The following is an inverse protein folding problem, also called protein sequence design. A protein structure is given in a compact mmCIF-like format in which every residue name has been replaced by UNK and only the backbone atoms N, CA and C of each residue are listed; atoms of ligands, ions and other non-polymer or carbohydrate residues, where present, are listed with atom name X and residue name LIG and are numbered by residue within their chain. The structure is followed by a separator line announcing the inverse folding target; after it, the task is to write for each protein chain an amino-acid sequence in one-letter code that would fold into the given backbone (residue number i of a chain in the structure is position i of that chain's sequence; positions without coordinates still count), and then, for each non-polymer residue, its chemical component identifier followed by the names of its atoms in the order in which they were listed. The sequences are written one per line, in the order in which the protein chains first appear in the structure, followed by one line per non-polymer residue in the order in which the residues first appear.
data_IF_600467183192
#
_entry.id   IF_600467183192
#
_cell.length_a   1.000
_cell.length_b   1.000
_cell.length_c   1.000
_cell.angle_alpha   90.00
_cell.angle_beta   90.00
_cell.angle_gamma   90.00
#
_symmetry.space_group_name_H-M   'P 1'
#
loop_
_entity.id
_entity.type
_entity.pdbx_description
1 polymer ?
#
# COMPACT_ATOMS: atom_id res chain seq x y z
N UNK A 1 -31.27 -22.60 -74.24
CA UNK A 1 -30.17 -21.58 -75.32
C UNK A 1 -29.10 -22.23 -73.53
N UNK A 2 -27.47 -22.56 -74.31
CA UNK A 2 -26.20 -21.90 -73.77
C UNK A 2 -26.25 -22.33 -71.57
N UNK A 3 -25.90 -23.11 -71.89
CA UNK A 3 -24.63 -23.68 -71.67
C UNK A 3 -23.68 -23.36 -70.95
N UNK A 4 -22.51 -23.49 -69.94
CA UNK A 4 -21.32 -23.73 -69.68
C UNK A 4 -20.79 -23.72 -68.46
N UNK A 5 -20.44 -25.10 -67.58
CA UNK A 5 -19.27 -25.63 -67.75
C UNK A 5 -18.58 -25.38 -66.96
N UNK A 6 -18.13 -26.57 -66.30
CA UNK A 6 -16.51 -26.51 -66.13
C UNK A 6 -15.40 -25.85 -64.86
N UNK A 7 -15.25 -26.07 -64.23
CA UNK A 7 -13.65 -27.02 -63.62
C UNK A 7 -13.66 -27.04 -62.21
N UNK A 8 -13.63 -28.38 -61.49
CA UNK A 8 -12.50 -29.38 -61.54
C UNK A 8 -11.37 -29.22 -60.64
N UNK A 9 -11.60 -29.74 -59.45
CA UNK A 9 -10.46 -30.45 -58.53
C UNK A 9 -9.08 -29.73 -58.80
N UNK A 10 -8.56 -29.53 -57.13
CA UNK A 10 -7.50 -30.00 -56.43
C UNK A 10 -7.73 -30.21 -54.90
N UNK A 11 -7.85 -31.09 -54.59
CA UNK A 11 -6.68 -31.70 -53.88
C UNK A 11 -5.17 -31.05 -52.11
N UNK A 12 -5.79 -31.70 -51.70
CA UNK A 12 -4.82 -31.86 -50.41
C UNK A 12 -4.22 -30.57 -49.55
N UNK A 13 -4.21 -30.98 -48.71
CA UNK A 13 -3.22 -30.77 -47.12
C UNK A 13 -2.93 -29.44 -46.83
N UNK A 14 -2.96 -29.13 -45.42
CA UNK A 14 -2.06 -28.36 -44.67
C UNK A 14 -3.03 -28.30 -43.65
N UNK A 15 -3.22 -28.65 -42.15
CA UNK A 15 -2.26 -29.73 -41.53
C UNK A 15 -1.28 -28.26 -40.61
N UNK A 16 -1.56 -27.84 -39.67
CA UNK A 16 0.17 -27.08 -38.97
C UNK A 16 0.00 -25.51 -38.69
N UNK A 17 -0.51 -24.86 -37.83
CA UNK A 17 -0.30 -23.61 -37.22
C UNK A 17 -0.52 -23.65 -35.70
N UNK A 18 -0.24 -24.38 -35.24
CA UNK A 18 0.14 -24.68 -33.48
C UNK A 18 1.48 -24.61 -32.83
N UNK A 19 1.84 -23.59 -33.09
CA UNK A 19 3.67 -23.11 -32.83
C UNK A 19 3.68 -21.16 -32.78
N UNK A 20 3.82 -20.75 -31.78
CA UNK A 20 4.12 -20.38 -30.78
C UNK A 20 4.23 -19.15 -29.86
N UNK A 21 3.38 -19.27 -28.61
CA UNK A 21 3.15 -18.38 -27.83
C UNK A 21 4.38 -18.60 -26.75
N UNK A 22 5.44 -18.11 -27.02
CA UNK A 22 6.11 -18.14 -26.15
C UNK A 22 6.54 -16.81 -25.78
N UNK A 23 7.15 -15.75 -25.03
CA UNK A 23 7.43 -14.55 -24.60
C UNK A 23 6.20 -13.84 -24.03
N UNK A 24 6.43 -12.88 -23.02
CA UNK A 24 7.14 -12.91 -22.07
C UNK A 24 7.45 -12.66 -21.44
N UNK A 25 7.44 -13.31 -20.40
CA UNK A 25 7.44 -14.14 -18.68
C UNK A 25 8.71 -12.64 -17.81
N UNK A 26 8.18 -11.51 -17.84
CA UNK A 26 9.55 -10.58 -17.54
C UNK A 26 9.86 -12.02 -16.25
N UNK A 27 11.37 -11.42 -16.27
CA UNK A 27 11.98 -12.08 -14.95
C UNK A 27 11.42 -11.66 -13.61
N UNK A 28 10.64 -12.43 -12.82
CA UNK A 28 10.25 -11.73 -11.67
C UNK A 28 11.33 -12.03 -11.07
N UNK A 29 11.91 -10.85 -10.43
CA UNK A 29 12.75 -10.28 -9.85
C UNK A 29 12.60 -11.18 -8.46
N UNK A 30 13.32 -11.66 -8.03
CA UNK A 30 13.67 -12.30 -6.37
C UNK A 30 13.37 -11.75 -5.64
N UNK A 31 12.43 -10.94 -5.15
CA UNK A 31 11.90 -10.46 -3.65
C UNK A 31 12.81 -11.07 -2.71
N UNK A 32 13.67 -11.10 -2.02
CA UNK A 32 14.55 -11.98 -1.08
C UNK A 32 13.15 -12.16 0.00
N UNK A 33 12.95 -13.64 -0.31
CA UNK A 33 11.95 -14.40 0.62
C UNK A 33 12.40 -14.27 2.01
N UNK A 34 12.13 -13.24 3.26
CA UNK A 34 12.23 -13.58 4.22
C UNK A 34 11.11 -14.56 4.69
N UNK A 35 11.70 -15.41 5.43
CA UNK A 35 10.91 -16.37 5.52
C UNK A 35 9.77 -15.66 6.41
N UNK A 36 8.53 -16.60 5.74
CA UNK A 36 6.88 -16.08 6.48
C UNK A 36 7.20 -16.06 8.34
N UNK A 37 7.03 -14.95 9.01
CA UNK A 37 6.86 -15.12 10.11
C UNK A 37 5.97 -16.53 10.47
N UNK A 38 6.36 -17.37 11.85
CA UNK A 38 5.70 -18.17 12.46
C UNK A 38 4.91 -17.87 13.34
N UNK A 39 5.10 -16.84 14.00
CA UNK A 39 4.33 -16.42 15.26
C UNK A 39 4.52 -14.61 15.24
N UNK A 40 3.09 -14.07 15.67
CA UNK A 40 3.00 -13.05 15.82
C UNK A 40 2.32 -12.55 16.73
N UNK A 41 1.80 -11.05 17.51
CA UNK A 41 1.38 -10.38 18.52
C UNK A 41 0.29 -9.30 17.70
N UNK A 42 -0.99 -9.70 17.64
CA UNK A 42 -1.86 -8.89 17.43
C UNK A 42 -2.00 -7.91 18.25
N UNK A 43 -1.40 -6.51 17.68
CA UNK A 43 -1.68 -5.25 18.74
C UNK A 43 -3.34 -4.86 18.86
N UNK A 44 -3.54 -4.07 20.13
CA UNK A 44 -5.35 -3.81 20.10
C UNK A 44 -5.38 -2.49 18.76
N UNK A 45 -6.42 -2.42 18.24
CA UNK A 45 -6.95 -2.01 17.26
C UNK A 45 -7.28 -0.37 17.43
N UNK A 46 -6.67 0.47 17.06
CA UNK A 46 -6.82 1.44 16.55
C UNK A 46 -7.94 2.58 15.64
N UNK A 47 -8.37 3.17 16.53
CA UNK A 47 -9.40 3.98 15.70
C UNK A 47 -9.33 5.25 15.01
N UNK A 48 -8.50 5.43 13.80
CA UNK A 48 -9.01 6.04 13.33
C UNK A 48 -9.83 7.06 11.88
N UNK A 49 -11.24 6.49 12.82
CA UNK A 49 -12.76 6.58 11.69
C UNK A 49 -13.31 7.67 12.30
N UNK A 50 -13.04 8.16 13.92
CA UNK A 50 -13.50 9.36 14.22
C UNK A 50 -14.94 9.30 15.10
N UNK A 51 -15.65 8.15 14.51
CA UNK A 51 -16.47 7.31 15.82
C UNK A 51 -16.25 5.94 16.51
N UNK A 52 -17.01 6.18 17.46
CA UNK A 52 -16.97 5.04 18.77
C UNK A 52 -16.80 3.47 17.80
N UNK A 53 -15.92 2.92 18.17
CA UNK A 53 -15.62 1.31 17.61
C UNK A 53 -15.54 0.19 18.62
N UNK A 54 -16.51 -0.58 18.50
CA UNK A 54 -16.26 -1.45 19.66
C UNK A 54 -14.80 -2.42 19.60
N UNK A 55 -14.04 -1.83 20.48
CA UNK A 55 -12.55 -2.25 20.02
C UNK A 55 -12.57 -3.52 20.64
N UNK A 56 -12.73 -4.34 21.75
CA UNK A 56 -12.98 -5.61 21.98
C UNK A 56 -13.21 -7.04 21.17
N UNK A 57 -14.67 -6.88 20.70
CA UNK A 57 -15.09 -7.69 19.85
C UNK A 57 -14.34 -7.65 18.33
N UNK A 58 -14.14 -6.86 17.75
CA UNK A 58 -13.67 -6.24 16.73
C UNK A 58 -11.84 -7.05 17.01
N UNK A 59 -10.77 -6.53 17.42
CA UNK A 59 -9.58 -7.11 17.94
C UNK A 59 -10.18 -8.97 17.93
N UNK A 60 -10.73 -9.44 18.87
CA UNK A 60 -10.57 -10.76 18.96
C UNK A 60 -11.35 -11.73 17.77
N UNK A 61 -12.05 -11.00 16.24
CA UNK A 61 -11.80 -11.32 15.10
C UNK A 61 -11.50 -10.98 14.28
N UNK A 62 -9.94 -10.18 14.50
CA UNK A 62 -9.34 -9.46 13.96
C UNK A 62 -7.99 -11.23 14.31
N UNK A 63 -8.14 -11.07 15.26
CA UNK A 63 -6.78 -12.10 15.99
C UNK A 63 -7.17 -13.38 15.66
N UNK A 64 -8.95 -13.94 15.79
CA UNK A 64 -9.06 -15.14 14.73
C UNK A 64 -9.36 -15.18 13.46
N UNK A 65 -8.69 -13.99 12.98
CA UNK A 65 -8.83 -13.58 11.28
C UNK A 65 -7.12 -14.08 10.77
N UNK A 66 -6.05 -13.82 11.84
CA UNK A 66 -4.86 -13.74 11.63
C UNK A 66 -4.61 -15.10 11.85
N UNK A 67 -5.11 -16.12 12.94
CA UNK A 67 -5.16 -17.16 13.31
C UNK A 67 -5.40 -18.61 12.42
N UNK A 68 -6.45 -17.83 11.74
CA UNK A 68 -7.42 -19.05 10.17
C UNK A 68 -6.37 -18.57 9.17
N UNK A 69 -5.30 -17.63 8.99
CA UNK A 69 -4.30 -17.00 7.63
C UNK A 69 -3.01 -18.29 7.74
N UNK A 70 -2.99 -18.61 9.40
CA UNK A 70 -2.01 -19.85 9.40
C UNK A 70 -0.91 -19.20 10.52
N UNK A 71 -1.36 -18.24 11.23
CA UNK A 71 0.07 -17.73 11.79
C UNK A 71 -0.54 -18.05 13.45
N UNK A 72 0.95 -18.02 14.15
CA UNK A 72 0.54 -18.66 15.84
C UNK A 72 0.11 -16.97 16.36
N UNK A 73 -1.25 -16.85 17.02
CA UNK A 73 -1.33 -15.86 17.73
C UNK A 73 -1.08 -15.64 19.08
N UNK A 74 -0.21 -14.76 19.99
CA UNK A 74 0.31 -15.07 20.84
C UNK A 74 -1.04 -14.39 21.90
N UNK A 75 -1.13 -15.13 23.31
CA UNK A 75 -2.41 -15.03 24.16
C UNK A 75 -2.49 -13.46 24.37
N UNK A 76 -3.53 -13.23 24.20
CA UNK A 76 -4.42 -12.03 24.75
C UNK A 76 -3.29 -11.27 26.03
N UNK A 77 -3.72 -11.83 26.94
CA UNK A 77 -3.37 -11.45 28.48
C UNK A 77 -1.51 -11.92 28.50
N UNK A 78 -1.02 -12.02 27.43
CA UNK A 78 0.53 -12.23 27.81
C UNK A 78 1.07 -10.87 26.64
N UNK A 79 0.06 -10.32 25.81
CA UNK A 79 0.44 -9.26 25.05
C UNK A 79 -0.28 -8.18 26.36
N UNK A 80 -0.92 -8.33 26.85
CA UNK A 80 -1.54 -6.69 27.92
C UNK A 80 -0.70 -6.69 28.61
N UNK A 81 0.20 -7.66 29.76
CA UNK A 81 1.17 -7.40 30.10
C UNK A 81 2.51 -6.92 29.66
N UNK A 82 2.70 -7.26 28.71
CA UNK A 82 3.62 -6.63 27.66
C UNK A 82 3.43 -5.54 27.52
N UNK A 83 2.26 -4.80 26.92
CA UNK A 83 2.18 -3.23 26.81
C UNK A 83 2.29 -2.66 27.67
N UNK A 84 1.32 -3.02 29.10
CA UNK A 84 1.50 -2.29 30.25
C UNK A 84 3.18 -2.12 30.95
N UNK A 85 3.92 -3.31 30.65
CA UNK A 85 5.08 -3.14 31.23
C UNK A 85 6.21 -2.24 30.14
N UNK A 86 6.12 -2.30 29.28
CA UNK A 86 6.48 -1.50 28.14
C UNK A 86 5.82 -0.15 28.29
N UNK A 87 5.14 0.26 28.72
CA UNK A 87 4.27 1.42 28.42
C UNK A 87 3.79 1.62 26.90
N UNK A 88 3.49 0.91 26.42
CA UNK A 88 3.18 1.36 24.70
C UNK A 88 1.76 1.58 24.81
N UNK A 89 1.24 2.98 24.69
CA UNK A 89 0.29 3.52 24.73
C UNK A 89 0.11 3.79 23.18
N UNK A 90 0.79 3.82 22.13
CA UNK A 90 -0.19 3.93 21.12
C UNK A 90 0.35 2.66 20.24
N UNK A 91 -0.48 1.72 19.65
CA UNK A 91 -0.67 0.57 18.66
C UNK A 91 -1.17 0.82 17.13
N UNK A 92 -0.87 2.22 16.92
CA UNK A 92 -0.95 2.55 15.54
C UNK A 92 0.13 2.62 14.48
N UNK A 93 1.22 2.32 15.33
CA UNK A 93 2.78 2.35 14.72
C UNK A 93 3.49 0.98 15.60
N UNK A 94 4.65 0.82 15.00
CA UNK A 94 5.52 -0.19 15.54
C UNK A 94 7.31 0.63 15.77
N UNK A 95 7.62 0.91 16.71
CA UNK A 95 8.92 2.11 16.84
C UNK A 95 9.95 0.46 16.88
N UNK A 96 10.99 0.88 17.14
CA UNK A 96 12.10 0.13 16.73
C UNK A 96 12.43 -0.79 18.30
N UNK A 97 12.20 0.19 19.38
CA UNK A 97 12.02 -0.44 20.71
C UNK A 97 11.06 -1.38 21.00
N UNK A 98 9.84 -1.02 20.68
CA UNK A 98 8.77 -2.18 20.69
C UNK A 98 8.28 -3.38 19.98
N UNK A 99 9.41 -3.20 18.93
CA UNK A 99 9.82 -4.55 17.60
C UNK A 99 10.43 -5.32 18.97
N UNK A 100 11.57 -4.50 19.04
CA UNK A 100 12.91 -5.69 19.93
C UNK A 100 12.18 -6.29 21.02
N UNK A 101 11.88 -5.51 21.91
CA UNK A 101 10.95 -6.00 23.51
C UNK A 101 9.93 -6.70 22.78
N UNK A 102 9.54 -6.88 21.81
CA UNK A 102 8.43 -8.01 21.44
C UNK A 102 8.89 -9.15 21.11
N UNK A 103 9.78 -9.11 20.33
CA UNK A 103 11.00 -9.48 19.92
C UNK A 103 11.44 -10.59 21.03
N UNK A 104 12.36 -10.30 22.22
CA UNK A 104 12.73 -10.83 23.21
C UNK A 104 11.49 -11.17 24.48
N UNK A 105 10.66 -10.48 24.04
CA UNK A 105 10.08 -11.14 25.45
C UNK A 105 8.81 -12.28 25.58
N UNK A 106 7.92 -11.97 23.80
CA UNK A 106 7.05 -12.07 23.22
C UNK A 106 7.52 -13.55 22.70
N UNK A 107 8.60 -13.76 21.80
CA UNK A 107 9.37 -14.50 21.12
C UNK A 107 8.46 -14.30 19.52
N UNK A 108 7.83 -13.09 19.05
CA UNK A 108 7.34 -13.02 17.88
C UNK A 108 7.93 -12.47 16.89
N UNK A 109 8.20 -13.08 15.87
CA UNK A 109 8.58 -12.46 14.15
C UNK A 109 8.04 -11.33 14.30
N UNK A 110 6.56 -10.96 13.96
CA UNK A 110 6.60 -9.94 13.64
C UNK A 110 4.84 -9.98 14.43
N UNK A 111 4.54 -7.86 14.40
CA UNK A 111 3.37 -7.45 14.88
C UNK A 111 2.31 -7.39 13.66
N UNK A 112 1.12 -7.48 14.64
CA UNK A 112 -0.10 -7.28 13.38
C UNK A 112 -0.85 -6.13 14.01
N UNK A 113 -0.91 -4.84 13.31
CA UNK A 113 -1.62 -3.87 13.70
C UNK A 113 -2.80 -3.53 12.83
N UNK A 114 -3.83 -3.26 13.37
CA UNK A 114 -5.47 -3.16 12.38
C UNK A 114 -5.60 -1.83 13.14
N UNK A 115 -5.85 -1.05 11.93
CA UNK A 115 -6.45 0.14 12.02
C UNK A 115 -7.97 0.73 11.52
N UNK A 116 -8.96 1.26 12.24
CA UNK A 116 -10.19 1.05 11.47
C UNK A 116 -10.57 2.92 11.06
N UNK A 117 -10.47 2.53 9.97
CA UNK A 117 -10.68 4.04 9.22
C UNK A 117 -11.79 4.68 8.83
N UNK A 118 -13.10 3.83 9.21
CA UNK A 118 -14.48 4.03 9.15
C UNK A 118 -15.16 3.07 10.03
N UNK A 119 -15.94 3.85 10.87
CA UNK A 119 -17.06 2.62 11.85
C UNK A 119 -18.09 3.54 11.91
N UNK A 120 -19.37 2.70 11.39
CA UNK A 120 -20.49 3.74 11.14
C UNK A 120 -21.67 2.26 11.68
N UNK A 121 -21.94 1.99 12.89
CA UNK A 121 -23.06 0.89 12.99
C UNK A 121 -24.69 1.20 12.65
N UNK A 122 -25.24 2.38 12.98
CA UNK A 122 -26.37 2.77 11.92
C UNK A 122 -26.26 2.26 10.73
N UNK A 123 -28.08 2.12 10.04
CA UNK A 123 -28.03 1.75 8.89
C UNK A 123 -27.55 2.91 7.93
N UNK A 124 -27.02 2.88 6.78
CA UNK A 124 -26.16 1.71 6.15
C UNK A 124 -25.06 1.38 6.80
N UNK A 125 -25.15 0.28 7.71
CA UNK A 125 -23.73 -0.05 8.06
C UNK A 125 -22.39 0.35 7.42
N UNK A 126 -21.62 0.82 7.79
CA UNK A 126 -20.19 0.92 6.95
C UNK A 126 -18.36 0.55 7.82
N UNK A 127 -17.72 0.12 7.32
CA UNK A 127 -16.18 -0.33 7.93
C UNK A 127 -15.07 -0.27 7.29
N UNK A 128 -14.13 0.51 7.69
CA UNK A 128 -13.09 0.43 6.42
C UNK A 128 -11.91 -0.34 7.31
N UNK A 129 -11.05 -1.13 7.46
CA UNK A 129 -9.93 -1.68 7.93
C UNK A 129 -8.74 -1.96 7.23
N UNK A 130 -7.89 -1.42 8.05
CA UNK A 130 -6.23 -1.83 7.27
C UNK A 130 -5.73 -2.16 8.26
N UNK A 131 -5.41 -3.80 7.15
CA UNK A 131 -4.28 -4.61 8.36
C UNK A 131 -2.48 -4.13 8.35
N UNK A 132 -2.08 -4.47 8.93
CA UNK A 132 -0.62 -4.71 8.58
C UNK A 132 0.31 -5.43 9.46
N UNK A 133 1.36 -6.24 9.10
CA UNK A 133 2.20 -7.30 9.25
C UNK A 133 3.70 -6.34 8.99
N UNK A 134 3.89 -6.12 10.51
CA UNK A 134 5.11 -5.59 10.45
C UNK A 134 6.35 -6.58 11.44
N UNK A 135 7.53 -6.87 10.87
CA UNK A 135 8.42 -7.42 11.32
C UNK A 135 9.31 -6.86 12.51
N UNK A 136 9.79 -7.53 13.48
CA UNK A 136 10.14 -7.23 14.69
C UNK A 136 11.79 -7.32 14.44
N UNK A 137 12.08 -7.36 13.09
CA UNK A 137 13.83 -7.32 12.74
C UNK A 137 13.93 -5.66 13.76
N UNK A 138 15.63 -5.71 13.90
CA UNK A 138 16.00 -4.52 13.41
C UNK A 138 16.55 -4.00 12.10
N UNK A 139 15.83 -2.58 11.40
CA UNK A 139 14.68 -1.90 11.61
C UNK A 139 13.33 -2.78 11.31
N UNK A 140 12.11 -2.25 12.17
CA UNK A 140 11.04 -2.91 11.57
C UNK A 140 10.46 -2.51 10.69
N UNK A 141 10.16 -3.49 9.54
CA UNK A 141 9.42 -3.47 8.01
C UNK A 141 8.32 -3.59 8.18
N UNK A 142 7.34 -2.83 7.26
CA UNK A 142 5.94 -3.13 6.61
C UNK A 142 6.06 -4.62 5.73
N UNK A 143 6.12 -5.74 6.44
CA UNK A 143 6.00 -7.25 5.11
C UNK A 143 4.64 -7.42 4.43
N UNK A 144 3.82 -6.79 5.08
CA UNK A 144 2.89 -6.88 4.06
C UNK A 144 1.51 -5.81 4.66
N UNK A 145 0.53 -5.49 4.08
CA UNK A 145 -0.52 -4.15 4.43
C UNK A 145 -1.59 -4.05 3.44
N UNK A 146 -2.62 -4.52 3.66
CA UNK A 146 -3.86 -4.65 3.42
C UNK A 146 -4.71 -3.67 4.06
N UNK A 147 -6.02 -3.43 3.07
CA UNK A 147 -7.37 -2.56 3.77
C UNK A 147 -8.45 -2.94 2.71
N UNK A 148 -9.52 -3.17 3.08
CA UNK A 148 -11.12 -3.56 3.16
C UNK A 148 -12.11 -2.73 3.26
N UNK A 149 -12.83 -2.17 2.54
CA UNK A 149 -14.16 -1.29 2.80
C UNK A 149 -15.30 -1.77 2.41
N UNK A 150 -16.50 -1.98 3.18
CA UNK A 150 -17.50 -2.24 3.15
C UNK A 150 -18.46 -1.52 3.54
N UNK A 151 -19.96 -0.69 2.84
CA UNK A 151 -20.96 -0.82 2.69
C UNK A 151 -21.90 -1.26 2.68
N UNK A 152 -23.04 -0.93 3.71
CA UNK A 152 -24.56 -1.97 4.03
C UNK A 152 -24.99 -1.84 2.26
N UNK A 153 -24.84 -0.16 1.69
CA UNK A 153 -25.69 0.10 0.49
C UNK A 153 -24.93 -0.17 -0.37
N UNK A 154 -23.54 -0.98 -0.41
CA UNK A 154 -22.66 -0.59 -1.89
C UNK A 154 -23.24 -1.73 -2.62
N UNK A 155 -24.16 -2.59 -2.54
CA UNK A 155 -24.83 -3.38 -3.39
C UNK A 155 -26.12 -3.93 -3.01
N UNK A 156 -26.66 -2.58 -2.97
CA UNK A 156 -28.45 -2.77 -2.66
C UNK A 156 -29.02 -3.72 -3.97
N UNK A 157 -28.66 -4.25 -5.26
CA UNK A 157 -29.06 -5.02 -6.09
C UNK A 157 -30.53 -4.49 -6.02
N UNK A 158 -30.99 -5.14 -6.96
CA UNK A 158 -33.01 -4.71 -7.69
C UNK A 158 -33.81 -5.07 -5.94
N UNK A 159 -34.50 -3.94 -6.17
CA UNK A 159 -35.39 -3.70 -5.09
C UNK A 159 -34.73 -3.25 -3.61
N UNK A 160 -33.43 -3.10 -3.58
CA UNK A 160 -32.60 -3.05 -2.48
C UNK A 160 -32.79 -4.63 -1.59
N UNK A 161 -33.03 -5.64 -2.09
CA UNK A 161 -32.54 -7.21 -2.04
C UNK A 161 -31.39 -7.43 -1.35
N UNK A 162 -30.13 -6.54 -1.70
CA UNK A 162 -29.35 -6.68 -1.71
C UNK A 162 -28.15 -5.70 -0.27
N UNK A 163 -29.27 -5.18 0.37
CA UNK A 163 -28.83 -3.89 1.50
C UNK A 163 -28.40 -5.16 2.51
N UNK A 164 -27.19 -4.57 3.06
CA UNK A 164 -27.06 -5.13 4.40
C UNK A 164 -27.01 -3.85 5.86
N UNK A 165 -28.39 -4.55 6.46
CA UNK A 165 -28.24 -3.74 7.82
C UNK A 165 -27.30 -4.28 9.02
N UNK A 166 -27.23 -5.32 8.67
CA UNK A 166 -26.17 -5.97 10.36
C UNK A 166 -24.49 -5.70 10.16
N UNK A 167 -24.16 -4.95 10.88
CA UNK A 167 -22.97 -4.45 10.92
C UNK A 167 -21.78 -5.38 11.54
N UNK A 168 -22.42 -6.80 11.98
CA UNK A 168 -21.53 -7.77 12.09
C UNK A 168 -21.28 -8.43 10.88
N UNK A 169 -22.21 -8.70 10.09
CA UNK A 169 -22.43 -8.89 8.15
C UNK A 169 -21.23 -8.24 7.26
N UNK A 170 -21.32 -6.95 7.48
CA UNK A 170 -20.23 -5.80 7.40
C UNK A 170 -18.90 -6.18 7.78
N UNK A 171 -18.60 -6.53 9.06
CA UNK A 171 -17.26 -7.00 9.56
C UNK A 171 -16.71 -8.30 9.53
N UNK A 172 -17.80 -9.58 9.17
CA UNK A 172 -17.29 -10.39 8.72
C UNK A 172 -16.87 -10.37 7.02
N UNK A 173 -17.49 -9.59 6.02
CA UNK A 173 -17.27 -9.07 4.55
C UNK A 173 -15.81 -9.00 4.50
N UNK A 174 -15.30 -8.15 5.15
CA UNK A 174 -14.18 -7.04 5.73
C UNK A 174 -13.40 -8.10 5.99
N UNK A 175 -12.92 -8.12 7.32
CA UNK A 175 -12.20 -9.76 8.00
C UNK A 175 -12.03 -10.46 6.85
N UNK A 176 -12.83 -11.06 6.20
CA UNK A 176 -12.43 -12.62 5.01
C UNK A 176 -11.84 -12.12 4.14
N UNK A 177 -12.32 -10.87 3.61
CA UNK A 177 -11.07 -10.13 2.15
C UNK A 177 -9.50 -10.22 2.67
N UNK A 178 -9.93 -9.36 4.38
CA UNK A 178 -8.25 -8.80 4.47
C UNK A 178 -7.54 -10.49 4.99
N UNK A 179 -8.16 -11.58 5.50
CA UNK A 179 -7.58 -12.75 5.97
C UNK A 179 -7.46 -13.40 4.59
N UNK A 180 -8.00 -13.38 3.44
CA UNK A 180 -7.76 -14.07 2.36
C UNK A 180 -6.31 -13.04 1.80
N UNK A 181 -6.25 -12.44 1.36
CA UNK A 181 -5.23 -11.45 1.19
C UNK A 181 -3.86 -11.67 2.27
N UNK A 182 -3.88 -12.04 3.21
CA UNK A 182 -2.98 -12.05 3.92
C UNK A 182 -1.90 -13.40 3.94
N UNK A 183 -3.42 -14.58 3.71
CA UNK A 183 -3.48 -16.16 3.49
C UNK A 183 -2.73 -15.86 2.01
N UNK A 184 -3.03 -15.56 1.00
CA UNK A 184 -2.06 -15.65 0.23
C UNK A 184 -0.56 -14.38 -0.16
N UNK A 185 -0.65 -13.70 0.59
CA UNK A 185 0.33 -13.40 0.86
C UNK A 185 1.84 -14.08 1.74
N UNK A 186 1.22 -15.25 2.97
CA UNK A 186 1.77 -16.13 3.32
C UNK A 186 2.09 -17.51 2.41
N UNK A 187 1.68 -17.50 1.91
CA UNK A 187 2.09 -18.71 0.79
C UNK A 187 2.41 -18.78 -0.73
N UNK A 188 2.70 -17.48 -1.31
CA UNK A 188 2.44 -17.04 -2.18
C UNK A 188 3.72 -15.75 -2.50
N UNK A 189 3.76 -14.66 -1.62
CA UNK A 189 4.75 -13.64 -1.42
C UNK A 189 3.98 -12.75 -2.21
N UNK A 190 2.57 -12.78 -2.57
CA UNK A 190 1.49 -11.88 -3.24
C UNK A 190 0.91 -10.50 -2.38
N UNK A 191 1.56 -9.68 -3.65
CA UNK A 191 1.63 -8.01 -2.53
C UNK A 191 -0.17 -7.73 -1.98
N UNK A 192 -0.36 -7.17 -1.64
CA UNK A 192 -1.80 -6.60 -0.92
C UNK A 192 -2.28 -6.27 -2.24
N UNK A 193 -3.87 -5.98 -2.38
CA UNK A 193 -4.15 -5.78 -3.35
C UNK A 193 -4.75 -4.29 -3.84
N UNK A 194 -4.57 -3.32 -4.89
CA UNK A 194 -4.33 -2.18 -5.23
C UNK A 194 -6.16 -1.73 -5.02
N UNK A 195 -6.52 -0.84 -5.04
CA UNK A 195 -7.54 -0.03 -5.63
C UNK A 195 -7.44 -0.09 -6.75
N UNK A 196 -8.23 -0.37 -7.43
CA UNK A 196 -8.72 0.24 -8.98
C UNK A 196 -8.61 1.77 -9.34
N UNK A 197 -7.48 2.28 -10.04
CA UNK A 197 -7.05 3.31 -10.30
C UNK A 197 -8.20 3.74 -11.61
N UNK A 198 -8.71 4.57 -11.11
CA UNK A 198 -10.34 5.17 -11.82
C UNK A 198 -9.91 6.57 -12.76
N UNK A 199 -9.75 6.65 -14.36
CA UNK A 199 -9.55 8.01 -14.62
C UNK A 199 -10.47 8.90 -14.08
N UNK A 200 -11.65 9.03 -13.93
CA UNK A 200 -12.59 10.01 -13.12
C UNK A 200 -12.05 10.48 -11.96
N UNK A 201 -10.78 9.60 -11.50
CA UNK A 201 -10.10 10.06 -9.93
C UNK A 201 -8.83 10.70 -10.51
N UNK A 202 -8.56 11.11 -11.29
CA UNK A 202 -7.16 11.22 -11.49
C UNK A 202 -6.48 12.94 -10.78
N UNK A 203 -5.75 12.53 -10.08
CA UNK A 203 -5.08 13.79 -10.01
C UNK A 203 -5.09 15.32 -10.94
N UNK A 204 -6.00 16.00 -10.50
CA UNK A 204 -5.95 17.79 -11.41
C UNK A 204 -4.69 18.61 -11.87
N UNK A 205 -4.07 18.39 -11.05
CA UNK A 205 -2.80 18.93 -10.85
C UNK A 205 -1.29 17.96 -10.90
N UNK A 206 -0.73 17.81 -11.46
CA UNK A 206 0.79 16.95 -11.20
C UNK A 206 1.61 18.41 -11.73
N UNK A 207 2.86 17.84 -10.92
CA UNK A 207 4.28 18.46 -10.68
C UNK A 207 5.01 17.23 -10.81
N UNK A 208 6.07 16.55 -11.76
CA UNK A 208 7.48 16.22 -11.65
C UNK A 208 8.25 16.77 -11.83
N UNK A 209 9.39 16.77 -11.19
CA UNK A 209 10.74 16.98 -11.00
C UNK A 209 11.21 15.96 -12.41
N UNK A 210 11.39 16.66 -13.41
CA UNK A 210 12.90 15.94 -14.17
C UNK A 210 14.40 15.34 -13.69
N UNK A 211 14.61 15.29 -12.20
CA UNK A 211 15.47 15.13 -11.83
C UNK A 211 15.37 13.82 -10.45
N UNK A 212 13.73 13.68 -10.53
CA UNK A 212 13.50 12.37 -10.13
C UNK A 212 14.10 10.96 -10.54
N UNK A 213 15.39 10.28 -10.22
CA UNK A 213 15.62 9.05 -10.47
C UNK A 213 14.70 8.04 -10.72
N UNK A 214 15.10 6.72 -11.22
CA UNK A 214 14.18 5.44 -11.12
C UNK A 214 14.53 4.71 -9.67
N UNK A 215 13.64 4.35 -9.27
CA UNK A 215 13.76 3.62 -8.23
C UNK A 215 15.04 2.25 -8.11
N UNK A 216 15.12 1.24 -6.95
CA UNK A 216 13.82 1.46 -5.89
C UNK A 216 14.13 2.63 -4.89
N UNK A 217 13.16 3.00 -4.25
CA UNK A 217 13.46 3.98 -3.09
C UNK A 217 12.71 3.41 -2.09
N UNK A 218 13.68 3.99 -1.21
CA UNK A 218 13.19 3.98 0.52
C UNK A 218 12.18 4.89 0.95
N UNK A 219 10.75 4.97 1.00
CA UNK A 219 9.74 6.16 1.15
C UNK A 219 9.37 6.09 2.41
N UNK A 220 9.33 7.52 3.03
CA UNK A 220 8.88 7.36 4.65
C UNK A 220 7.78 8.97 4.03
N UNK A 221 6.65 8.50 5.01
CA UNK A 221 4.90 8.71 4.79
C UNK A 221 4.49 9.77 6.16
N UNK A 222 4.74 10.74 5.86
CA UNK A 222 4.53 11.45 7.13
C UNK A 222 3.32 11.81 7.17
N UNK A 223 2.53 11.81 8.64
CA UNK A 223 1.51 12.26 8.57
C UNK A 223 0.93 13.39 8.11
N UNK A 224 -0.54 13.11 7.66
CA UNK A 224 -0.94 14.19 6.74
C UNK A 224 -1.78 15.24 8.00
N UNK A 225 -1.12 16.10 7.39
CA UNK A 225 -2.54 17.50 7.78
C UNK A 225 -3.76 17.34 7.68
N UNK A 226 -4.48 17.62 8.57
CA UNK A 226 -6.02 17.41 8.34
C UNK A 226 -6.41 18.57 9.13
N UNK A 227 -6.73 19.53 7.62
CA UNK A 227 -8.20 20.54 7.74
C UNK A 227 -9.47 20.19 7.64
N UNK A 228 -9.81 19.10 7.57
CA UNK A 228 -10.83 18.66 7.93
C UNK A 228 -11.82 18.93 9.07
N UNK A 229 -13.39 18.43 9.18
CA UNK A 229 -13.92 18.29 9.92
C UNK A 229 -13.90 17.43 11.17
N UNK A 230 -13.60 15.94 10.31
CA UNK A 230 -13.12 14.83 10.91
C UNK A 230 -11.68 14.89 11.03
N UNK A 231 -11.52 14.41 12.67
CA UNK A 231 -10.23 14.99 13.25
C UNK A 231 -9.18 13.45 12.84
N UNK A 232 -9.43 12.61 12.33
CA UNK A 232 -8.91 11.59 11.74
C UNK A 232 -8.41 11.39 10.72
N UNK A 233 -9.05 12.42 9.19
CA UNK A 233 -9.22 11.91 8.10
C UNK A 233 -7.18 12.00 7.82
N UNK A 234 -6.51 12.86 8.48
CA UNK A 234 -5.03 13.04 7.67
C UNK A 234 -4.46 11.26 8.57
N UNK A 235 -4.42 10.92 9.42
CA UNK A 235 -4.51 9.35 9.47
C UNK A 235 -4.96 8.66 8.46
N UNK A 236 -5.99 8.55 8.05
CA UNK A 236 -6.91 7.45 7.07
C UNK A 236 -5.84 7.95 5.82
N UNK A 237 -5.79 9.40 5.80
CA UNK A 237 -5.03 9.29 4.15
C UNK A 237 -3.82 9.02 4.04
N UNK A 238 -2.77 9.22 5.19
CA UNK A 238 -1.42 8.75 5.45
C UNK A 238 -1.43 6.93 5.50
N UNK A 239 -2.25 6.73 6.41
CA UNK A 239 -1.98 4.79 5.86
C UNK A 239 -2.61 4.52 4.64
N UNK A 240 -3.53 5.05 3.83
CA UNK A 240 -4.02 5.01 2.57
C UNK A 240 -3.17 4.91 1.64
N UNK A 241 -2.40 5.82 1.38
CA UNK A 241 -1.45 6.66 0.71
C UNK A 241 0.11 5.62 0.95
N UNK A 242 0.02 5.53 2.26
CA UNK A 242 1.17 4.28 2.75
C UNK A 242 0.92 2.81 1.65
N UNK A 243 -0.28 2.33 1.84
CA UNK A 243 -0.58 1.18 1.10
C UNK A 243 -0.78 1.19 -0.03
N UNK A 244 -0.91 2.09 -0.77
CA UNK A 244 -1.01 1.52 -2.00
C UNK A 244 0.79 2.21 -2.73
N UNK A 245 1.50 2.70 -2.28
CA UNK A 245 2.68 2.86 -1.87
C UNK A 245 3.28 1.58 -2.24
N UNK A 246 2.87 0.90 -1.05
CA UNK A 246 3.75 -0.61 -0.46
C UNK A 246 3.91 -1.42 -1.65
N UNK A 247 2.51 -1.43 -2.56
CA UNK A 247 2.20 -2.24 -3.47
C UNK A 247 3.11 -2.07 -4.58
N UNK A 248 3.64 -1.08 -4.70
CA UNK A 248 4.81 -0.72 -5.85
C UNK A 248 6.11 -1.81 -5.85
N UNK A 249 6.31 -2.39 -6.75
CA UNK A 249 7.63 -3.14 -6.67
C UNK A 249 8.62 -1.43 -6.23
N UNK A 250 8.70 -0.40 -6.85
CA UNK A 250 9.69 0.56 -6.48
C UNK A 250 9.83 1.33 -5.17
N UNK A 251 9.20 0.92 -4.20
CA UNK A 251 8.73 1.19 -2.87
C UNK A 251 8.92 0.74 -2.07
N UNK A 252 9.92 0.57 -0.94
CA UNK A 252 9.81 0.25 -0.05
C UNK A 252 9.25 1.29 1.24
N UNK A 253 8.29 1.07 1.96
CA UNK A 253 7.72 2.21 2.49
C UNK A 253 8.28 1.90 4.05
N UNK A 254 8.78 3.26 4.73
CA UNK A 254 8.84 3.30 5.98
C UNK A 254 7.84 2.77 7.16
N UNK A 255 8.13 1.98 7.93
CA UNK A 255 7.08 1.61 8.96
C UNK A 255 6.49 2.73 9.98
N UNK A 256 4.98 3.16 9.59
CA UNK A 256 4.93 4.35 10.46
C UNK A 256 4.84 4.88 11.66
N UNK A 257 5.12 3.83 12.52
CA UNK A 257 5.72 4.38 14.14
C UNK A 257 6.77 4.65 13.76
N UNK A 258 7.98 3.99 13.39
CA UNK A 258 9.08 4.81 12.96
C UNK A 258 9.15 5.99 12.33
N UNK A 259 8.49 6.42 11.42
CA UNK A 259 8.19 7.75 11.37
C UNK A 259 7.79 8.54 12.21
N UNK A 260 7.30 8.31 13.01
CA UNK A 260 6.20 9.19 14.57
C UNK A 260 7.37 9.17 15.21
N UNK A 261 7.96 7.64 15.79
CA UNK A 261 9.19 7.72 16.66
C UNK A 261 10.08 9.00 16.41
N UNK A 262 10.59 9.12 15.27
CA UNK A 262 11.53 10.55 14.71
C UNK A 262 10.66 11.52 14.78
N UNK A 263 9.59 12.17 14.79
CA UNK A 263 9.60 12.96 14.47
C UNK A 263 9.23 13.38 16.42
N UNK A 264 8.69 12.82 17.15
CA UNK A 264 8.69 12.73 18.61
C UNK A 264 10.08 12.96 19.49
N UNK A 265 11.26 12.27 19.18
CA UNK A 265 12.28 12.36 19.34
C UNK A 265 12.95 13.63 19.02
N UNK A 266 12.92 14.15 17.71
CA UNK A 266 13.21 15.49 17.57
C UNK A 266 12.28 16.63 17.60
N UNK A 267 11.26 16.42 18.55
CA UNK A 267 9.94 17.65 18.51
C UNK A 267 9.90 18.03 17.65
N UNK A 268 9.71 17.75 16.26
CA UNK A 268 9.17 18.11 14.91
C UNK A 268 7.50 18.23 15.02
N UNK A 269 7.09 19.18 14.72
CA UNK A 269 5.84 19.77 15.13
C UNK A 269 5.68 20.43 12.93
N UNK A 270 4.24 19.97 12.69
CA UNK A 270 3.97 20.47 11.31
C UNK A 270 2.88 21.27 11.34
N UNK A 271 2.98 22.73 12.08
CA UNK A 271 1.63 23.75 11.93
C UNK A 271 1.12 23.90 10.74
N UNK A 272 2.04 24.01 9.61
CA UNK A 272 1.87 24.25 8.04
C UNK A 272 2.07 23.58 7.11
N UNK A 273 2.64 22.06 7.56
CA UNK A 273 2.94 21.63 6.39
C UNK A 273 4.60 21.03 6.70
N UNK A 274 5.14 20.58 5.88
CA UNK A 274 6.44 20.25 5.94
C UNK A 274 7.34 21.11 5.53
N UNK A 275 8.01 21.77 6.81
CA UNK A 275 9.05 22.41 5.94
C UNK A 275 10.28 21.54 5.34
N UNK A 276 11.46 22.08 4.70
CA UNK A 276 12.51 21.31 3.66
C UNK A 276 13.50 21.07 5.31
N UNK A 277 13.73 21.64 6.47
CA UNK A 277 14.32 21.06 7.38
C UNK A 277 14.03 20.03 7.92
N UNK A 278 12.85 19.91 8.32
CA UNK A 278 11.87 18.75 8.77
C UNK A 278 11.91 17.42 8.03
N UNK A 279 11.73 17.82 6.56
CA UNK A 279 11.88 16.46 5.76
C UNK A 279 13.43 15.84 5.65
N UNK A 280 13.93 16.96 5.48
CA UNK A 280 15.57 16.42 5.69
C UNK A 280 16.32 15.89 7.08
N UNK A 281 16.02 16.26 7.96
CA UNK A 281 15.68 15.88 9.53
C UNK A 281 14.94 14.41 9.51
N UNK A 282 14.00 13.86 8.76
CA UNK A 282 13.74 12.83 8.53
C UNK A 282 14.03 11.93 7.82
N UNK A 283 14.40 12.22 6.56
CA UNK A 283 15.38 11.75 5.54
C UNK A 283 16.54 11.11 6.09
N UNK A 284 17.17 11.72 6.88
CA UNK A 284 18.59 11.25 7.70
C UNK A 284 18.48 10.28 8.54
N UNK A 285 17.49 11.09 9.65
CA UNK A 285 17.17 9.57 10.85
C UNK A 285 16.78 8.44 10.13
N UNK A 286 15.68 8.33 9.03
CA UNK A 286 15.08 7.33 8.36
C UNK A 286 16.12 6.26 7.23
N UNK A 287 17.18 7.18 7.24
CA UNK A 287 17.61 6.67 5.81
C UNK A 287 16.91 6.45 4.29
N UNK A 288 15.92 7.46 4.15
CA UNK A 288 15.20 7.72 3.05
C UNK A 288 15.12 8.10 2.58
N UNK A 289 14.82 7.80 0.94
CA UNK A 289 15.24 8.37 -0.41
C UNK A 289 14.02 9.37 -0.51
N UNK A 290 12.85 9.13 -0.26
CA UNK A 290 11.76 10.25 -0.38
C UNK A 290 11.42 10.34 1.22
N UNK A 291 10.48 11.57 1.22
CA UNK A 291 9.57 11.78 2.22
C UNK A 291 8.22 12.18 1.51
N UNK A 292 7.26 11.89 1.81
CA UNK A 292 5.71 11.80 1.10
C UNK A 292 5.07 12.83 2.35
N UNK A 293 4.12 13.72 2.08
CA UNK A 293 3.65 14.96 2.91
C UNK A 293 2.35 15.23 2.09
N UNK A 294 1.47 15.54 3.19
CA UNK A 294 0.36 16.13 2.48
C UNK A 294 -0.42 16.93 3.74
N UNK A 295 -2.03 17.21 2.40
CA UNK A 295 -2.78 18.40 3.26
C UNK A 295 -4.23 17.35 2.87
N UNK A 296 -5.00 16.94 3.60
CA UNK A 296 -6.14 16.38 3.48
C UNK A 296 -7.37 18.07 3.54
N UNK A 297 -7.63 18.34 3.03
CA UNK A 297 -8.97 19.36 2.39
C UNK A 297 -10.56 18.93 2.78
N UNK A 298 -10.63 18.05 2.41
CA UNK A 298 -12.07 17.25 2.48
C UNK A 298 -12.07 15.82 2.69
N UNK A 299 -13.04 15.67 3.40
CA UNK A 299 -12.97 14.14 3.44
C UNK A 299 -14.36 13.89 4.31
N UNK A 300 -15.69 13.83 3.60
CA UNK A 300 -16.94 13.83 3.70
C UNK A 300 -17.62 12.38 3.08
N UNK A 301 -18.04 11.71 3.96
CA UNK A 301 -18.85 10.63 3.69
C UNK A 301 -20.65 11.09 3.13
N UNK A 302 -20.84 10.34 2.36
CA UNK A 302 -22.14 10.58 1.89
C UNK A 302 -23.01 10.71 2.46
N UNK A 303 -23.89 11.73 2.44
CA UNK A 303 -25.26 12.17 3.86
C UNK A 303 -26.44 11.81 3.08
N UNK A 304 -27.28 10.99 3.71
CA UNK A 304 -28.82 10.85 3.45
C UNK A 304 -29.02 9.34 1.97
N UNK A 305 -29.91 9.77 1.62
CA UNK A 305 -30.47 8.50 0.82
C UNK A 305 -29.30 8.97 -0.57
N UNK A 306 -29.03 9.78 -0.93
CA UNK A 306 -28.28 10.50 -2.40
C UNK A 306 -26.91 10.76 -2.27
N UNK A 307 -26.55 11.19 -1.00
CA UNK A 307 -25.16 11.47 -0.54
C UNK A 307 -24.43 11.14 -0.92
N UNK A 308 -23.09 11.53 -1.64
CA UNK A 308 -22.17 11.03 -2.23
C UNK A 308 -20.57 11.72 -1.30
N UNK A 309 -19.74 10.96 -1.75
CA UNK A 309 -18.87 10.76 -0.58
C UNK A 309 -17.95 11.80 -1.28
N UNK A 310 -16.85 13.03 -0.43
CA UNK A 310 -16.28 13.75 -0.75
C UNK A 310 -14.65 13.71 -0.64
N UNK A 311 -13.49 13.67 -1.27
CA UNK A 311 -12.36 13.54 -0.65
C UNK A 311 -11.45 14.34 -1.73
N UNK A 312 -10.67 15.42 -0.71
CA UNK A 312 -10.20 16.52 -1.80
C UNK A 312 -8.61 16.18 -0.73
N UNK A 313 -7.42 15.53 -1.21
CA UNK A 313 -5.99 16.00 -0.33
C UNK A 313 -4.69 16.29 -1.79
N UNK A 314 -3.59 16.88 -0.88
CA UNK A 314 -2.42 17.49 -1.63
C UNK A 314 -1.26 16.54 -1.24
N UNK A 315 -0.70 16.11 -2.42
CA UNK A 315 0.92 15.20 -1.99
C UNK A 315 1.80 15.79 -2.43
N UNK A 316 2.77 16.09 -1.76
CA UNK A 316 4.36 16.58 -1.89
C UNK A 316 5.15 15.40 -1.72
N UNK A 317 6.07 15.06 -2.56
CA UNK A 317 7.42 14.12 -2.12
C UNK A 317 8.34 15.24 -2.31
N UNK A 318 9.13 14.80 -1.31
CA UNK A 318 10.19 15.41 -1.38
C UNK A 318 11.73 14.49 -1.67
N UNK A 319 12.46 14.80 -2.39
CA UNK A 319 14.08 13.69 -2.89
C UNK A 319 15.08 14.66 -1.95
N UNK A 320 15.62 13.43 -1.13
CA UNK A 320 16.75 13.52 -0.42
C UNK A 320 17.79 14.47 -1.38
N UNK A 321 18.02 13.52 -2.44
CA UNK A 321 19.30 13.53 -3.24
C UNK A 321 19.65 15.46 -3.91
N UNK A 322 18.66 15.68 -3.87
CA UNK A 322 18.19 17.10 -4.62
C UNK A 322 17.35 18.20 -3.47
N UNK A 323 16.75 17.78 -2.61
CA UNK A 323 16.20 18.93 -1.73
C UNK A 323 15.35 19.20 -2.35
N UNK A 324 14.67 18.88 -3.18
CA UNK A 324 13.66 19.18 -3.77
C UNK A 324 12.33 18.47 -4.15
N UNK A 325 11.12 19.35 -4.50
CA UNK A 325 9.78 18.72 -4.29
C UNK A 325 10.21 18.31 -5.81
N UNK A 326 10.18 16.67 -5.55
CA UNK A 326 10.40 15.93 -7.04
C UNK A 326 9.03 15.59 -7.31
N UNK A 327 7.72 15.48 -6.80
CA UNK A 327 6.43 15.53 -7.19
C UNK A 327 5.67 15.90 -5.94
N UNK A 328 4.80 16.43 -7.11
CA UNK A 328 3.71 16.78 -5.98
C UNK A 328 1.91 16.82 -7.02
N UNK A 329 0.40 16.66 -6.64
CA UNK A 329 -0.18 16.83 -6.72
C UNK A 329 -1.53 17.04 -6.17
N UNK A 330 -2.17 18.32 -6.24
CA UNK A 330 -3.52 18.26 -6.13
C UNK A 330 -5.13 17.26 -6.49
N UNK A 331 -5.24 16.49 -5.60
CA UNK A 331 -6.67 15.13 -6.02
C UNK A 331 -7.77 15.69 -5.56
N UNK A 332 -9.03 15.83 -6.20
CA UNK A 332 -10.01 15.95 -5.54
C UNK A 332 -10.77 14.64 -6.22
N UNK A 333 -11.97 13.92 -5.79
CA UNK A 333 -12.57 13.07 -5.97
C UNK A 333 -14.10 13.69 -5.40
N UNK A 334 -15.36 13.71 -6.17
CA UNK A 334 -16.89 13.28 -6.07
C UNK A 334 -17.32 11.96 -6.10
N UNK A 335 -17.65 11.20 -5.29
CA UNK A 335 -18.53 10.01 -5.37
C UNK A 335 -19.37 10.22 -6.16
N UNK A 336 -20.01 10.97 -7.00
CA UNK A 336 -21.00 11.62 -7.97
C UNK A 336 -20.62 11.10 -9.55
N UNK A 337 -19.55 12.19 -9.77
CA UNK A 337 -18.64 11.94 -10.87
C UNK A 337 -18.82 10.59 -11.55
N UNK A 338 -18.89 10.65 -12.96
CA UNK A 338 -19.44 9.58 -13.24
C UNK A 338 -20.55 8.67 -12.92
N UNK A 339 -21.33 9.09 -12.31
CA UNK A 339 -22.66 7.99 -11.99
C UNK A 339 -23.48 8.07 -13.05
N UNK A 340 -24.55 6.83 -13.68
CA UNK A 340 -25.46 6.58 -14.50
C UNK A 340 -26.66 6.18 -14.17
N UNK A 341 -27.02 5.79 -15.07
CA UNK A 341 -28.62 5.18 -14.53
C UNK A 341 -29.06 4.46 -13.24
N UNK A 342 -29.59 5.36 -11.99
CA UNK A 342 -30.09 4.03 -11.29
C UNK A 342 -28.90 3.87 -10.33
N UNK A 343 -28.21 4.93 -9.68
CA UNK A 343 -26.82 5.02 -8.76
C UNK A 343 -25.54 4.43 -8.88
N UNK A 344 -25.43 3.26 -10.21
CA UNK A 344 -24.69 3.27 -10.74
C UNK A 344 -23.29 3.88 -10.75
N UNK A 345 -22.37 3.68 -10.20
CA UNK A 345 -21.02 4.16 -10.56
C UNK A 345 -20.72 4.89 -8.73
N UNK A 346 -21.85 5.53 -8.01
CA UNK A 346 -21.86 6.11 -6.85
C UNK A 346 -21.24 5.53 -6.01
N UNK A 347 -20.07 6.49 -5.07
CA UNK A 347 -19.32 6.22 -4.22
C UNK A 347 -20.12 6.72 -2.96
N UNK A 348 -20.53 6.25 -1.46
CA UNK A 348 -20.94 6.58 -0.36
C UNK A 348 -20.15 6.87 0.34
N UNK A 349 -19.08 5.97 0.27
CA UNK A 349 -18.06 6.12 1.75
C UNK A 349 -16.52 6.68 1.13
N UNK A 350 -16.37 7.61 1.80
CA UNK A 350 -15.16 8.57 1.94
C UNK A 350 -13.75 7.92 2.01
N UNK A 351 -13.50 6.66 2.95
CA UNK A 351 -12.65 5.82 2.76
C UNK A 351 -12.74 4.89 1.29
N UNK A 352 -13.72 4.31 0.88
CA UNK A 352 -13.20 3.89 -0.61
C UNK A 352 -13.05 4.63 -1.78
N UNK A 353 -13.49 6.02 -1.69
CA UNK A 353 -13.49 6.93 -2.44
C UNK A 353 -11.31 7.51 -2.29
N UNK A 354 -11.52 7.51 -1.27
CA UNK A 354 -10.17 7.90 -1.09
C UNK A 354 -8.86 6.71 -1.21
N UNK A 355 -9.22 5.06 -1.43
CA UNK A 355 -8.61 4.17 -1.84
C UNK A 355 -8.48 4.76 -3.45
N UNK A 356 -9.13 5.03 -4.03
CA UNK A 356 -9.16 5.24 -5.84
C UNK A 356 -8.70 6.34 -5.75
N UNK A 357 -8.55 7.53 -5.20
CA UNK A 357 -8.12 8.75 -5.33
C UNK A 357 -6.82 8.46 -4.97
N UNK A 358 -6.18 7.52 -3.78
CA UNK A 358 -4.65 7.50 -4.18
C UNK A 358 -4.20 6.11 -4.71
N UNK A 359 -4.95 5.62 -4.64
CA UNK A 359 -4.13 4.49 -6.13
C UNK A 359 -4.29 5.56 -7.23
N UNK A 360 -4.93 6.53 -7.99
CA UNK A 360 -4.90 7.20 -8.75
C UNK A 360 -3.54 8.30 -9.02
N UNK A 361 -3.23 8.28 -7.55
CA UNK A 361 -2.22 9.43 -6.82
C UNK A 361 -0.93 8.33 -7.39
N UNK A 362 -0.56 7.59 -6.79
CA UNK A 362 0.58 6.75 -6.80
C UNK A 362 0.99 5.80 -8.44
N UNK A 363 -0.37 5.95 -9.39
CA UNK A 363 -0.02 5.36 -10.46
C UNK A 363 0.29 6.37 -11.30
N UNK A 364 0.04 7.63 -10.83
CA UNK A 364 0.42 8.87 -11.72
C UNK A 364 1.64 9.30 -11.44
N UNK A 365 1.92 9.40 -9.84
CA UNK A 365 3.48 9.31 -9.65
C UNK A 365 4.02 8.32 -10.25
N UNK A 366 4.05 7.25 -11.07
CA UNK A 366 4.91 6.78 -11.77
C UNK A 366 6.35 6.19 -11.52
N UNK A 367 6.76 5.60 -10.27
CA UNK A 367 7.65 5.52 -9.96
C UNK A 367 8.59 3.80 -10.60
N UNK A 368 8.99 4.37 -11.60
CA UNK A 368 9.64 3.36 -12.20
C UNK A 368 10.97 2.49 -11.57
N UNK A 369 10.73 1.59 -11.89
CA UNK A 369 11.78 0.58 -11.32
C UNK A 369 13.11 0.63 -12.84
N UNK A 370 14.55 1.22 -12.22
CA UNK A 370 15.70 1.45 -13.46
C UNK A 370 16.00 0.14 -13.93
N UNK A 371 15.56 0.16 -15.39
CA UNK A 371 16.09 -1.20 -16.21
C UNK A 371 17.55 -1.08 -16.16
N UNK A 372 18.12 -1.95 -15.04
CA UNK A 372 19.06 -2.88 -15.34
C UNK A 372 19.85 -2.99 -14.18
N UNK A 373 19.93 -3.76 -12.81
CA UNK A 373 20.75 -4.16 -12.02
C UNK A 373 21.04 -5.57 -12.17
N UNK A 374 19.97 -6.63 -12.37
CA UNK A 374 19.90 -7.66 -12.63
C UNK A 374 20.69 -7.97 -13.42
N UNK A 375 21.95 -8.28 -13.34
CA UNK A 375 22.76 -9.62 -13.97
C UNK A 375 24.03 -8.91 -15.00
N UNK A 376 24.69 -8.22 -13.70
CA UNK A 376 26.31 -7.88 -14.78
C UNK A 376 27.64 -8.34 -13.69
N UNK A 377 27.57 -9.92 -12.74
CA UNK A 377 28.91 -10.64 -12.10
C UNK A 377 29.22 -11.20 -13.19
N UNK A 378 30.35 -11.18 -12.77
CA UNK A 378 31.38 -12.39 -14.04
C UNK A 378 31.15 -12.68 -15.40
N UNK A 379 32.01 -11.62 -15.82
CA UNK A 379 33.18 -11.77 -16.81
C UNK A 379 34.62 -11.43 -16.12
N UNK A 380 34.70 -13.00 -16.24
CA UNK A 380 36.00 -12.92 -15.73
C UNK A 380 37.40 -12.17 -16.46
N UNK A 381 38.26 -11.47 -15.91
CA UNK A 381 39.29 -11.18 -16.38
C UNK A 381 40.66 -12.04 -17.34
N UNK A 382 39.75 -12.12 -18.60
CA UNK A 382 41.24 -12.67 -19.52
C UNK A 382 42.20 -12.20 -19.33
N UNK A 383 43.27 -12.73 -18.13
CA UNK A 383 45.06 -12.36 -18.64
C UNK A 383 45.07 -12.17 -20.04
N UNK A 384 45.37 -10.80 -20.51
CA UNK A 384 46.51 -10.18 -21.79
C UNK A 384 47.88 -10.09 -21.34
N UNK A 385 48.20 -11.48 -21.61
CA UNK A 385 49.45 -11.60 -21.88
C UNK A 385 50.12 -10.67 -22.44
N UNK A 386 50.94 -9.36 -21.84
CA UNK A 386 51.91 -8.42 -22.64
C UNK A 386 53.06 -9.28 -23.52
N UNK A 387 52.80 -9.54 -24.45
CA UNK A 387 54.11 -9.45 -25.18
C UNK A 387 55.08 -8.86 -25.58
N UNK A 388 56.10 -8.45 -25.15
CA UNK A 388 57.14 -7.33 -25.06
C UNK A 388 57.95 -7.74 -25.92
N UNK A 389 58.58 -7.81 -27.19
CA UNK A 389 59.44 -8.18 -27.87
C UNK A 389 60.15 -6.70 -28.58
N UNK A 390 60.91 -6.35 -27.53
CA UNK A 390 62.01 -5.57 -27.96
C UNK A 390 62.77 -5.45 -29.14
N UNK A 391 62.88 -5.11 -30.57
CA UNK A 391 63.86 -4.41 -31.58
C UNK A 391 64.75 -3.90 -30.69
N UNK A 392 65.68 -3.54 -30.17
CA UNK A 392 66.81 -2.50 -30.39
C UNK A 392 67.52 -2.21 -31.84
N UNK A 393 67.24 -0.77 -31.94
CA UNK A 393 68.23 -0.05 -32.22
C UNK A 393 69.49 -0.10 -31.98
N UNK A 394 70.52 -0.87 -32.49
CA UNK A 394 71.86 -0.46 -32.22
C UNK A 394 72.32 0.35 -33.40
N UNK A 395 73.25 1.72 -33.38
CA UNK A 395 73.99 2.71 -34.33
C UNK A 395 75.19 1.88 -34.85
N UNK A 396 75.27 2.21 -36.20
CA UNK A 396 76.36 2.64 -36.46
C UNK A 396 76.19 4.01 -37.52
#
# INVERSE_FOLDING_TARGET
MTSCRSCSTRTALLLALAAWGAGCGGARVPVATTPAPARVAVFPSVNVGGGPAPAEDFDRAVEETVARAGLEVVPRQALDEFLARHRVRNTSGVDAETAVAAREELGVDAIVVASVGAYQPKSPPRLAVTLRLVSTGGPPRVLWIDGAVRSGDERPGLLGLGLIHDPARVQRIVLDRLGRSLQAFLHGGARASRCDPERRFRPRLVFRSPRLREGPFKIAVLPFMNETRRRSAGDAATLELARQLSTSPAAEVVEPGLVRSVLLANRLLMPGGVSVDVASTVLDKLDADLVVAGVVRRYEDGGGAFGAARVEFTVQVLDRAHEVVAWSSVSEGDGADGVWWFDLGLVRNSADLLCRVAASVVDRMDLQVARGSGGADEASPRSRTRSSVRRGYGSR
#
